data_IF_418467074807
#
_entry.id   IF_418467074807
#
_cell.length_a   1.000
_cell.length_b   1.000
_cell.length_c   1.000
_cell.angle_alpha   90.00
_cell.angle_beta   90.00
_cell.angle_gamma   90.00
#
_symmetry.space_group_name_H-M   'P 1'
#
loop_
_entity.id
_entity.type
_entity.pdbx_description
1 polymer ?
#
# COMPACT_ATOMS: atom_id res chain seq x y z
N UNK A 1 -3.22 18.20 -14.40
CA UNK A 1 -2.21 16.83 -15.03
C UNK A 1 -2.73 15.49 -14.53
N UNK A 2 -3.11 15.85 -12.99
CA UNK A 2 -4.11 14.64 -12.43
C UNK A 2 -5.30 14.52 -12.57
N UNK A 3 -5.99 15.42 -13.01
CA UNK A 3 -7.20 14.94 -13.45
C UNK A 3 -7.73 14.51 -15.09
N UNK A 4 -6.61 14.48 -15.72
CA UNK A 4 -6.55 14.21 -17.16
C UNK A 4 -5.91 12.49 -17.27
N UNK A 5 -5.03 11.80 -16.31
CA UNK A 5 -4.66 10.84 -15.76
C UNK A 5 -5.79 9.95 -15.13
N UNK A 6 -6.70 10.52 -14.76
CA UNK A 6 -8.25 9.70 -14.14
C UNK A 6 -8.68 9.23 -14.95
N UNK A 7 -9.16 10.26 -15.65
CA UNK A 7 -10.18 10.53 -16.89
C UNK A 7 -9.63 9.20 -17.94
N UNK A 8 -8.33 8.93 -18.53
CA UNK A 8 -7.38 8.52 -19.61
C UNK A 8 -7.48 7.14 -18.69
N UNK A 9 -7.47 7.53 -17.58
CA UNK A 9 -7.66 5.38 -17.01
C UNK A 9 -9.29 4.49 -16.74
N UNK A 10 -10.33 5.85 -17.02
CA UNK A 10 -11.17 5.34 -17.15
C UNK A 10 -11.44 4.98 -18.45
N UNK A 11 -11.52 5.67 -19.40
CA UNK A 11 -11.63 5.19 -20.80
C UNK A 11 -10.54 4.07 -21.90
N UNK A 12 -9.41 3.73 -20.74
CA UNK A 12 -8.75 2.19 -21.38
C UNK A 12 -9.68 1.13 -20.49
N UNK A 13 -10.22 1.27 -19.38
CA UNK A 13 -11.08 0.04 -18.66
C UNK A 13 -11.79 -0.17 -19.38
N UNK A 14 -13.00 1.14 -20.29
CA UNK A 14 -14.23 0.87 -21.37
C UNK A 14 -13.33 -0.23 -22.50
N UNK A 15 -12.39 0.05 -23.08
CA UNK A 15 -12.01 -0.90 -24.36
C UNK A 15 -11.38 -2.28 -23.70
N UNK A 16 -11.09 -2.58 -23.02
CA UNK A 16 -10.85 -3.95 -22.29
C UNK A 16 -12.23 -4.78 -21.65
N UNK A 17 -13.45 -4.62 -22.05
CA UNK A 17 -14.53 -5.67 -22.00
C UNK A 17 -15.60 -5.69 -20.54
N UNK A 18 -15.30 -4.69 -20.34
CA UNK A 18 -15.97 -4.73 -18.63
C UNK A 18 -17.80 -4.66 -18.58
N UNK A 19 -17.93 -4.04 -20.17
CA UNK A 19 -19.26 -3.58 -20.40
C UNK A 19 -19.84 -2.41 -19.67
N UNK A 20 -19.15 -1.77 -18.25
CA UNK A 20 -19.42 -0.96 -17.80
C UNK A 20 -19.56 0.75 -18.93
N UNK A 21 -20.87 1.27 -18.76
CA UNK A 21 -21.09 2.55 -19.60
C UNK A 21 -20.42 3.78 -18.89
N UNK A 22 -19.76 4.39 -18.95
CA UNK A 22 -19.37 6.08 -17.98
C UNK A 22 -20.16 7.21 -18.90
N UNK A 23 -21.09 7.45 -18.30
CA UNK A 23 -22.38 8.57 -18.34
C UNK A 23 -21.72 9.83 -18.12
N UNK A 24 -21.35 10.42 -17.08
CA UNK A 24 -20.66 11.43 -16.66
C UNK A 24 -20.29 11.33 -15.61
N UNK A 25 -19.47 13.01 -14.64
CA UNK A 25 -19.21 12.81 -13.39
C UNK A 25 -19.87 14.40 -12.93
N UNK A 26 -20.61 13.73 -11.81
CA UNK A 26 -21.51 15.06 -11.48
C UNK A 26 -20.65 16.28 -10.56
N UNK A 27 -19.83 15.31 -9.79
CA UNK A 27 -18.68 16.54 -9.47
C UNK A 27 -17.33 16.16 -8.49
N UNK A 28 -16.46 16.80 -9.26
CA UNK A 28 -15.13 16.59 -8.35
C UNK A 28 -14.80 17.53 -7.21
N UNK A 29 -14.58 16.97 -5.85
CA UNK A 29 -14.03 18.07 -4.79
C UNK A 29 -12.73 17.76 -4.76
N UNK A 30 -11.75 18.91 -4.94
CA UNK A 30 -10.47 19.29 -4.44
C UNK A 30 -10.37 19.75 -2.90
N UNK A 31 -9.83 19.45 -2.20
CA UNK A 31 -9.39 19.79 -0.96
C UNK A 31 -7.82 20.03 -0.46
N UNK A 32 -8.05 21.55 -0.60
CA UNK A 32 -6.26 21.57 -0.27
C UNK A 32 -6.49 22.29 1.18
N UNK A 33 -5.88 21.83 1.99
CA UNK A 33 -5.25 22.50 3.02
C UNK A 33 -4.04 23.50 3.61
N UNK A 34 -4.04 24.02 4.23
CA UNK A 34 -2.55 24.92 4.29
C UNK A 34 -1.97 24.40 5.31
N UNK A 35 -0.44 23.84 5.10
CA UNK A 35 0.20 22.93 5.41
C UNK A 35 1.10 23.94 6.89
N UNK A 36 1.76 23.55 7.73
CA UNK A 36 2.34 24.36 8.97
C UNK A 36 3.62 23.29 9.13
N UNK A 37 5.06 23.58 8.52
CA UNK A 37 5.75 22.22 9.18
C UNK A 37 6.37 22.40 10.20
N UNK A 38 5.94 21.37 11.25
CA UNK A 38 7.07 21.71 12.46
C UNK A 38 8.56 20.69 12.11
N UNK A 39 9.57 21.15 11.59
CA UNK A 39 10.47 20.68 10.96
C UNK A 39 10.91 19.91 11.88
N UNK A 40 11.57 18.17 11.82
CA UNK A 40 12.42 17.72 12.84
C UNK A 40 12.66 16.27 12.43
N UNK A 41 12.07 15.06 11.39
CA UNK A 41 12.59 14.05 11.69
C UNK A 41 11.86 13.74 9.73
N UNK A 42 12.29 12.99 8.62
CA UNK A 42 11.46 11.83 8.06
C UNK A 42 10.63 10.93 8.60
N UNK A 43 10.80 10.38 9.89
CA UNK A 43 10.04 9.49 10.51
C UNK A 43 8.39 9.80 10.90
N UNK A 44 7.69 9.62 10.65
CA UNK A 44 6.27 9.84 10.36
C UNK A 44 5.62 8.89 11.51
N UNK A 45 5.32 9.38 12.70
CA UNK A 45 4.58 8.09 13.73
C UNK A 45 3.26 7.38 13.13
N UNK A 46 3.21 6.41 13.88
CA UNK A 46 1.97 6.05 13.41
C UNK A 46 0.22 6.77 14.31
N UNK A 47 -0.85 6.49 13.30
CA UNK A 47 -1.91 7.46 13.98
C UNK A 47 -2.28 5.80 15.29
N UNK A 48 -2.68 6.39 15.98
CA UNK A 48 -2.84 5.77 17.27
C UNK A 48 -3.80 4.00 17.49
N UNK A 49 -4.72 4.49 16.08
CA UNK A 49 -5.80 2.92 16.18
C UNK A 49 -4.56 2.05 15.07
N UNK A 50 -3.44 2.43 14.59
CA UNK A 50 -2.32 1.91 14.15
C UNK A 50 -1.33 0.99 14.60
N UNK A 51 -0.98 1.96 16.12
CA UNK A 51 0.19 1.86 16.79
C UNK A 51 0.42 0.01 17.51
N UNK A 52 -1.31 -0.53 17.62
CA UNK A 52 -1.47 -1.57 18.06
C UNK A 52 -0.44 -2.74 17.58
N UNK A 53 0.41 -3.29 18.78
CA UNK A 53 0.97 -4.30 18.11
C UNK A 53 0.58 -5.33 17.47
N UNK A 54 -0.65 -5.56 17.43
CA UNK A 54 -1.37 -6.90 17.14
C UNK A 54 -2.29 -6.54 15.07
N UNK A 55 -1.52 -5.29 15.01
CA UNK A 55 -1.91 -4.81 13.59
C UNK A 55 -0.74 -5.53 12.76
N UNK A 56 0.44 -5.64 13.36
CA UNK A 56 1.11 -6.30 12.34
C UNK A 56 2.04 -5.64 11.32
N UNK A 57 2.43 -4.07 11.71
CA UNK A 57 2.79 -3.24 11.23
C UNK A 57 4.57 -2.80 12.08
N UNK A 58 5.43 -2.72 11.38
CA UNK A 58 6.58 -2.76 11.30
C UNK A 58 7.60 -0.62 10.77
N UNK A 59 6.99 -0.07 11.93
CA UNK A 59 7.48 1.36 11.76
C UNK A 59 8.90 1.33 11.46
N UNK A 60 9.39 1.71 11.00
CA UNK A 60 11.67 1.81 11.07
C UNK A 60 11.64 2.87 11.17
N UNK A 61 12.29 3.39 12.53
CA UNK A 61 12.71 4.18 12.98
C UNK A 61 14.00 5.28 12.18
N UNK A 62 13.45 6.25 11.58
CA UNK A 62 14.23 6.54 10.50
C UNK A 62 14.34 8.22 10.69
N UNK A 63 15.03 8.43 11.79
CA UNK A 63 14.46 10.26 12.06
C UNK A 63 16.07 11.06 11.48
N UNK A 64 17.24 10.12 11.18
CA UNK A 64 18.20 11.25 10.21
C UNK A 64 18.14 11.00 9.00
N UNK A 65 17.52 10.03 8.23
CA UNK A 65 17.56 10.17 6.75
C UNK A 65 16.11 9.61 5.94
N UNK A 66 15.89 9.88 4.76
CA UNK A 66 14.82 9.63 3.88
C UNK A 66 14.63 8.84 2.95
N UNK A 67 15.19 7.46 3.56
CA UNK A 67 15.65 6.12 3.43
C UNK A 67 15.00 5.46 3.68
N UNK A 68 13.12 5.14 4.40
CA UNK A 68 12.37 4.94 4.96
C UNK A 68 11.79 3.70 3.85
N UNK A 69 11.55 3.77 2.56
CA UNK A 69 11.50 2.95 1.11
C UNK A 69 12.72 1.38 1.36
N UNK A 70 13.91 2.11 1.52
CA UNK A 70 14.55 0.93 1.52
C UNK A 70 14.81 0.31 2.45
N UNK A 71 14.39 0.71 3.92
CA UNK A 71 14.48 -0.03 5.07
C UNK A 71 13.19 -0.69 4.80
N UNK A 72 12.03 -0.45 4.93
CA UNK A 72 11.05 -1.26 4.86
C UNK A 72 11.26 -2.28 3.93
N UNK A 73 11.46 -2.20 2.67
CA UNK A 73 11.72 -3.36 1.96
C UNK A 73 12.85 -4.04 2.31
N UNK A 74 13.81 -3.76 3.13
CA UNK A 74 14.90 -4.60 3.55
C UNK A 74 14.09 -5.27 4.34
N UNK A 75 13.41 -4.90 5.53
CA UNK A 75 12.87 -5.65 6.51
C UNK A 75 11.41 -6.74 6.01
N UNK A 76 11.09 -6.06 4.63
CA UNK A 76 10.46 -7.27 4.27
C UNK A 76 10.92 -8.19 3.36
N UNK A 77 12.40 -8.18 3.18
CA UNK A 77 13.30 -9.37 2.55
C UNK A 77 13.35 -10.02 3.97
N UNK A 78 13.92 -9.54 4.99
CA UNK A 78 14.32 -10.32 6.19
C UNK A 78 14.53 -9.18 7.55
N UNK A 79 13.31 -9.82 8.38
CA UNK A 79 13.11 -9.27 9.63
C UNK A 79 13.94 -9.46 10.76
N UNK A 80 14.31 -8.57 11.54
CA UNK A 80 14.58 -8.92 12.92
C UNK A 80 14.26 -9.61 13.79
N UNK A 81 14.51 -10.74 14.76
CA UNK A 81 13.64 -11.00 15.57
C UNK A 81 13.50 -9.94 16.72
N UNK A 82 14.20 -9.11 17.51
CA UNK A 82 14.20 -8.22 18.76
C UNK A 82 14.30 -6.83 17.94
N UNK A 83 13.77 -5.93 18.37
CA UNK A 83 13.78 -4.91 17.78
C UNK A 83 13.77 -4.41 16.43
N UNK A 84 12.95 -5.14 15.61
CA UNK A 84 12.38 -4.89 13.84
C UNK A 84 12.99 -3.33 13.48
N UNK A 85 12.04 -2.74 14.55
CA UNK A 85 11.79 -0.88 14.17
C UNK A 85 13.62 -0.38 13.86
N UNK A 86 14.66 -0.94 14.37
CA UNK A 86 15.58 0.08 14.51
C UNK A 86 16.38 0.01 13.34
N UNK A 87 16.76 0.92 12.43
CA UNK A 87 17.78 1.29 11.69
C UNK A 87 18.95 0.65 11.46
N UNK A 88 19.73 0.60 12.36
CA UNK A 88 20.89 -0.17 12.93
C UNK A 88 20.87 -1.59 12.11
N UNK A 89 20.17 -2.55 11.91
CA UNK A 89 19.84 -3.90 11.83
C UNK A 89 19.80 -4.31 10.31
N UNK A 90 19.69 -2.56 9.75
CA UNK A 90 19.33 -2.98 8.26
C UNK A 90 21.07 -2.21 7.63
N UNK A 91 21.56 -1.48 7.80
CA UNK A 91 22.96 -0.64 7.56
C UNK A 91 23.66 -1.20 7.03
N UNK A 92 24.38 -2.85 7.36
CA UNK A 92 25.24 -3.50 6.48
C UNK A 92 24.28 -3.81 5.20
N UNK A 93 23.08 -4.05 5.26
CA UNK A 93 22.44 -5.10 4.22
C UNK A 93 21.57 -3.89 3.15
N UNK A 94 22.44 -2.44 2.94
CA UNK A 94 22.17 -1.54 2.04
C UNK A 94 22.32 -2.01 0.71
N UNK A 95 23.31 -2.97 0.23
CA UNK A 95 23.74 -2.91 -1.24
C UNK A 95 22.94 -4.36 -1.52
N UNK A 96 21.56 -5.14 -0.65
CA UNK A 96 21.34 -5.74 -1.35
C UNK A 96 19.94 -5.50 -1.78
N UNK A 97 19.45 -4.45 -1.84
CA UNK A 97 18.54 -3.91 -2.79
C UNK A 97 19.31 -2.94 -4.08
N UNK A 98 18.95 -3.03 -5.32
CA UNK A 98 19.17 -2.16 -6.15
C UNK A 98 17.86 -1.03 -6.04
N UNK A 99 18.71 -0.19 -5.68
CA UNK A 99 18.12 1.59 -5.72
C UNK A 99 18.72 2.13 -6.69
N UNK A 100 19.45 2.28 -8.26
CA UNK A 100 20.39 2.76 -9.35
C UNK A 100 18.95 3.80 -9.83
N UNK A 101 19.39 4.64 -9.62
CA UNK A 101 18.88 5.97 -10.60
C UNK A 101 17.16 6.55 -9.93
N UNK A 102 17.67 6.12 -8.27
CA UNK A 102 16.07 6.07 -7.69
C UNK A 102 16.51 7.43 -6.65
N UNK A 103 15.81 8.32 -6.74
CA UNK A 103 15.96 9.66 -5.78
C UNK A 103 15.36 9.46 -4.08
N UNK A 104 16.01 9.79 -3.25
CA UNK A 104 14.98 10.03 -2.02
C UNK A 104 14.42 11.12 -2.27
N UNK A 105 13.54 11.27 -1.12
CA UNK A 105 12.40 9.82 -0.98
C UNK A 105 11.61 9.65 -2.23
N UNK A 106 11.43 8.24 -1.73
CA UNK A 106 10.87 7.24 -2.70
C UNK A 106 9.63 7.56 -3.76
N UNK A 107 9.09 8.06 -4.49
CA UNK A 107 7.81 8.43 -5.12
C UNK A 107 7.14 7.20 -5.70
N UNK A 108 6.38 6.76 -5.33
CA UNK A 108 4.94 5.68 -5.54
C UNK A 108 5.30 5.05 -7.42
N UNK A 109 5.59 6.23 -8.08
CA UNK A 109 5.86 6.14 -9.20
C UNK A 109 6.91 5.09 -9.38
N UNK A 110 8.38 5.40 -8.72
CA UNK A 110 9.61 5.12 -9.23
C UNK A 110 9.20 3.47 -8.42
N UNK A 111 8.85 3.09 -7.97
CA UNK A 111 8.47 1.79 -7.25
C UNK A 111 8.35 0.77 -8.50
N UNK A 112 7.68 0.57 -9.36
CA UNK A 112 7.87 0.15 -10.62
C UNK A 112 9.44 0.01 -11.16
N UNK A 113 10.45 0.92 -11.06
CA UNK A 113 11.65 1.19 -11.77
C UNK A 113 12.35 0.12 -10.54
N UNK A 114 12.16 0.11 -9.31
CA UNK A 114 12.58 -0.82 -8.54
C UNK A 114 12.12 -2.37 -8.57
N UNK A 115 11.29 -2.52 -8.79
CA UNK A 115 10.52 -3.96 -9.26
C UNK A 115 11.31 -4.43 -10.43
N UNK A 116 11.58 -3.17 -11.18
CA UNK A 116 12.50 -3.79 -12.49
C UNK A 116 13.72 -4.18 -12.27
N UNK A 117 14.20 -3.64 -11.84
CA UNK A 117 15.96 -3.64 -11.06
C UNK A 117 16.20 -5.04 -9.90
N UNK A 118 14.84 -5.18 -9.27
CA UNK A 118 15.14 -6.54 -8.29
C UNK A 118 14.12 -7.20 -8.47
N UNK A 119 14.22 -8.38 -9.64
CA UNK A 119 13.76 -9.27 -10.48
C UNK A 119 12.80 -10.05 -9.15
N UNK A 120 13.55 -10.84 -8.48
CA UNK A 120 12.09 -11.20 -7.28
C UNK A 120 11.73 -10.75 -6.29
N UNK A 121 11.60 -9.75 -6.70
CA UNK A 121 10.67 -8.80 -5.22
C UNK A 121 9.46 -7.98 -5.85
N UNK A 122 8.55 -7.82 -5.57
CA UNK A 122 7.54 -6.72 -5.88
C UNK A 122 6.80 -6.57 -4.89
N UNK A 123 6.13 -5.01 -4.40
CA UNK A 123 5.88 -4.18 -3.96
C UNK A 123 4.25 -4.10 -4.20
N UNK A 124 3.48 -3.89 -2.93
CA UNK A 124 2.20 -3.34 -3.09
C UNK A 124 2.19 -2.53 -1.76
N UNK A 125 1.63 -0.90 -2.33
CA UNK A 125 1.99 0.02 -1.96
C UNK A 125 0.14 0.56 -1.15
N UNK A 126 -0.21 0.50 0.64
CA UNK A 126 -1.43 1.55 1.06
C UNK A 126 -1.49 2.22 0.97
N UNK A 127 -2.37 3.23 1.38
CA UNK A 127 -2.42 4.55 1.56
C UNK A 127 -3.73 4.49 2.81
N UNK A 128 -3.46 5.78 3.26
CA UNK A 128 -4.35 5.86 4.23
C UNK A 128 -5.77 7.36 3.79
N UNK A 129 -6.63 7.43 3.76
CA UNK A 129 -7.55 8.61 3.54
C UNK A 129 -8.23 9.52 4.61
N UNK A 130 -8.26 10.38 4.64
CA UNK A 130 -8.69 11.15 5.77
C UNK A 130 -9.57 10.91 6.69
N UNK A 131 -10.30 9.82 6.39
CA UNK A 131 -11.61 9.20 7.10
C UNK A 131 -10.80 7.56 7.37
N UNK A 132 -9.66 7.70 7.84
CA UNK A 132 -9.09 6.24 7.91
C UNK A 132 -9.14 5.28 7.55
N UNK A 133 -9.68 5.39 5.78
CA UNK A 133 -9.73 3.86 5.39
C UNK A 133 -8.45 3.79 4.71
N UNK A 134 -8.49 2.57 4.36
CA UNK A 134 -7.34 2.33 3.66
C UNK A 134 -7.57 1.84 1.93
N UNK A 135 -6.45 2.25 1.12
CA UNK A 135 -6.81 2.98 -0.09
C UNK A 135 -5.64 1.74 -0.82
N UNK A 136 -5.50 1.04 -2.07
CA UNK A 136 -4.35 0.57 -2.41
C UNK A 136 -4.22 1.93 -3.51
N UNK A 137 -3.16 1.84 -3.46
CA UNK A 137 -1.97 3.22 -4.07
C UNK A 137 -1.38 3.01 -5.23
N UNK A 138 -1.09 1.66 -5.19
CA UNK A 138 -0.25 0.77 -6.31
C UNK A 138 -0.10 -0.41 -5.62
N UNK A 139 -0.81 -1.50 -6.65
CA UNK A 139 -1.06 -3.26 -6.57
C UNK A 139 0.15 -3.67 -7.41
N UNK A 140 1.14 -4.26 -7.00
CA UNK A 140 1.87 -5.04 -7.76
C UNK A 140 1.02 -6.05 -8.96
N UNK A 141 1.17 -6.08 -10.60
CA UNK A 141 0.33 -6.64 -11.17
C UNK A 141 0.64 -8.18 -11.39
N UNK A 142 1.98 -7.96 -10.65
CA UNK A 142 2.82 -9.77 -10.30
C UNK A 142 3.03 -10.19 -9.24
N UNK A 143 2.66 -11.20 -8.70
CA UNK A 143 3.26 -11.83 -7.57
C UNK A 143 4.54 -12.05 -7.36
N UNK A 144 5.97 -11.65 -6.89
CA UNK A 144 7.03 -12.72 -7.47
C UNK A 144 7.30 -13.04 -5.72
N UNK A 145 8.96 -14.01 -5.76
CA UNK A 145 9.08 -14.98 -4.76
C UNK A 145 9.05 -14.37 -3.27
N UNK A 146 9.37 -12.73 -3.41
CA UNK A 146 9.13 -12.00 -2.21
C UNK A 146 7.99 -11.00 -2.79
N UNK A 147 7.30 -10.99 -1.86
CA UNK A 147 6.27 -9.95 -1.99
C UNK A 147 6.21 -8.95 -1.13
N UNK A 148 6.30 -7.66 -1.16
CA UNK A 148 6.24 -6.85 0.23
C UNK A 148 4.82 -5.74 0.46
N UNK A 149 4.33 -5.45 1.08
CA UNK A 149 3.16 -4.89 1.42
C UNK A 149 3.69 -3.87 2.05
N UNK A 150 3.70 -2.63 1.84
CA UNK A 150 3.75 -1.13 2.27
C UNK A 150 2.53 -0.35 2.65
N UNK A 151 2.80 0.17 3.22
CA UNK A 151 1.87 1.27 4.12
C UNK A 151 2.72 2.63 3.66
N UNK A 152 1.66 4.04 3.33
CA UNK A 152 2.56 4.95 3.05
C UNK A 152 1.44 5.74 3.69
N UNK A 153 2.36 6.29 5.00
CA UNK A 153 1.50 7.36 5.76
C UNK A 153 1.92 9.17 4.95
N UNK A 154 0.93 9.84 4.84
CA UNK A 154 0.99 11.37 4.32
C UNK A 154 0.85 11.64 5.48
N UNK A 155 2.28 13.21 5.79
CA UNK A 155 1.66 14.18 6.40
C UNK A 155 1.90 15.73 5.70
N UNK A 156 1.43 16.11 5.59
CA UNK A 156 1.95 17.70 4.63
C UNK A 156 2.24 17.02 2.99
N UNK A 157 3.46 17.29 3.09
CA UNK A 157 4.50 17.08 2.24
C UNK A 157 5.47 15.79 2.47
N UNK A 158 5.85 15.12 3.66
CA UNK A 158 6.43 14.51 3.96
C UNK A 158 5.69 13.09 3.90
N UNK A 159 6.18 12.27 3.63
CA UNK A 159 5.88 11.02 3.45
C UNK A 159 7.05 9.35 3.54
N UNK A 160 6.34 8.91 4.76
CA UNK A 160 7.03 7.99 5.37
C UNK A 160 6.05 6.15 4.83
N UNK A 161 7.35 5.49 4.54
CA UNK A 161 6.51 4.27 4.44
C UNK A 161 6.74 3.12 5.38
N UNK A 162 5.98 2.32 5.71
CA UNK A 162 5.86 1.24 7.06
C UNK A 162 5.94 0.38 6.44
N UNK A 163 6.44 -1.36 6.96
CA UNK A 163 6.49 -2.57 6.42
C UNK A 163 4.69 -2.91 6.82
N UNK A 164 3.80 -3.14 6.28
CA UNK A 164 2.44 -4.20 6.87
C UNK A 164 3.95 -5.77 6.51
N UNK A 165 3.99 -6.57 7.75
CA UNK A 165 4.42 -7.90 8.10
C UNK A 165 3.11 -8.63 8.04
N UNK A 166 1.87 -8.61 7.88
CA UNK A 166 0.70 -8.92 8.02
C UNK A 166 -0.60 -8.71 7.68
N UNK A 167 -1.02 -8.58 6.25
CA UNK A 167 -1.84 -7.97 5.71
C UNK A 167 -3.49 -8.38 6.70
N UNK A 168 -3.67 -9.54 6.86
CA UNK A 168 -4.85 -10.02 7.45
C UNK A 168 -4.91 -9.23 8.95
N UNK A 169 -3.97 -9.38 9.55
CA UNK A 169 -3.42 -8.38 10.81
C UNK A 169 -4.17 -6.92 10.86
N UNK A 170 -3.57 -6.19 9.95
CA UNK A 170 -3.50 -4.52 9.72
C UNK A 170 -5.00 -4.54 9.14
N UNK A 171 -5.54 -5.69 7.90
CA UNK A 171 -7.20 -5.16 7.90
C UNK A 171 -8.16 -5.45 8.53
N UNK A 172 -7.87 -6.69 9.86
CA UNK A 172 -8.82 -7.50 10.84
C UNK A 172 -9.66 -5.72 11.01
N UNK A 173 -9.58 -4.97 10.96
CA UNK A 173 -10.74 -3.54 11.59
C UNK A 173 -11.94 -3.46 10.68
N UNK A 174 -11.21 -3.79 9.51
CA UNK A 174 -12.37 -4.14 8.36
C UNK A 174 -13.83 -4.81 8.48
N UNK A 175 -13.19 -5.83 9.12
CA UNK A 175 -13.79 -7.05 9.68
C UNK A 175 -14.89 -7.49 10.63
N UNK A 176 -15.97 -7.82 10.94
CA UNK A 176 -16.57 -8.11 11.95
C UNK A 176 -16.59 -9.35 12.22
N UNK A 177 -16.01 -10.22 11.68
CA UNK A 177 -16.18 -11.95 11.48
C UNK A 177 -14.80 -12.13 12.44
N UNK A 178 -15.00 -13.01 12.95
CA UNK A 178 -13.52 -13.80 14.02
C UNK A 178 -12.74 -15.03 13.33
N UNK A 179 -12.92 -14.85 11.82
CA UNK A 179 -12.40 -15.47 10.97
C UNK A 179 -11.34 -15.28 10.70
N UNK A 180 -10.20 -16.04 9.84
CA UNK A 180 -9.34 -15.99 9.04
C UNK A 180 -9.47 -15.66 7.78
N UNK A 181 -9.57 -14.11 7.01
CA UNK A 181 -9.83 -13.54 5.78
C UNK A 181 -8.92 -13.38 5.02
N UNK A 182 -8.75 -14.09 3.58
CA UNK A 182 -7.86 -13.93 2.41
C UNK A 182 -8.22 -12.29 1.77
N UNK A 183 -7.74 -11.84 1.70
CA UNK A 183 -7.18 -10.34 1.25
C UNK A 183 -6.89 -10.58 -0.22
N UNK A 184 -7.96 -9.88 -1.39
CA UNK A 184 -7.66 -9.67 -2.62
C UNK A 184 -6.71 -8.36 -2.67
N UNK A 185 -6.12 -7.70 -3.29
CA UNK A 185 -4.86 -6.60 -2.74
C UNK A 185 -5.94 -5.61 -4.08
N UNK A 186 -6.41 -6.19 -5.31
CA UNK A 186 -7.34 -5.48 -5.95
C UNK A 186 -8.32 -5.19 -5.78
N UNK A 187 -9.01 -5.86 -4.76
CA UNK A 187 -10.22 -6.13 -4.52
C UNK A 187 -10.95 -5.42 -2.78
N UNK A 188 -9.81 -4.80 -2.44
CA UNK A 188 -9.78 -3.93 -1.38
C UNK A 188 -10.64 -2.89 -1.58
N UNK A 189 -10.95 -1.98 -2.36
CA UNK A 189 -11.85 -1.03 -2.11
C UNK A 189 -13.21 -1.21 -2.19
N UNK A 190 -13.60 -2.86 -2.73
CA UNK A 190 -14.51 -3.15 -2.94
C UNK A 190 -15.42 -4.25 -1.79
N UNK A 191 -14.47 -4.65 -0.88
CA UNK A 191 -15.18 -5.54 0.41
C UNK A 191 -15.99 -4.74 1.29
N UNK A 192 -16.45 -3.45 1.61
CA UNK A 192 -17.64 -2.92 1.99
C UNK A 192 -18.84 -2.55 1.64
N UNK A 193 -19.16 -2.31 0.17
CA UNK A 193 -20.57 -2.00 -0.41
C UNK A 193 -21.36 -2.89 -0.45
N UNK A 194 -21.01 -4.31 -0.95
CA UNK A 194 -21.56 -5.61 -1.31
C UNK A 194 -22.35 -6.29 -0.45
N UNK A 195 -21.50 -5.83 0.70
CA UNK A 195 -21.54 -7.33 1.61
C UNK A 195 -22.99 -6.27 2.69
N UNK A 196 -22.98 -5.49 2.61
CA UNK A 196 -24.07 -4.65 3.66
C UNK A 196 -25.16 -4.66 3.47
N UNK A 197 -25.52 -4.37 1.58
CA UNK A 197 -26.95 -4.25 1.46
C UNK A 197 -27.67 -5.98 1.07
N UNK A 198 -26.99 -7.14 0.60
CA UNK A 198 -27.94 -8.09 0.29
C UNK A 198 -27.97 -9.13 0.86
N UNK A 199 -27.23 -9.43 2.22
CA UNK A 199 -27.54 -10.40 3.29
C UNK A 199 -27.26 -11.94 2.56
N UNK A 200 -26.41 -11.93 1.80
CA UNK A 200 -26.22 -13.63 0.93
C UNK A 200 -25.02 -14.17 1.52
N UNK A 201 -25.15 -15.13 2.31
CA UNK A 201 -24.30 -15.96 2.72
C UNK A 201 -24.00 -17.42 1.38
N UNK A 202 -22.52 -17.05 1.58
CA UNK A 202 -22.05 -17.84 0.91
C UNK A 202 -20.60 -18.49 1.19
N UNK A 203 -21.25 -20.08 1.37
CA UNK A 203 -19.98 -21.16 1.65
C UNK A 203 -19.42 -21.20 0.19
N UNK A 204 -18.18 -20.90 -0.05
CA UNK A 204 -17.66 -21.24 -1.46
C UNK A 204 -16.80 -19.43 -1.41
N UNK A 205 -15.42 -20.03 -1.62
CA UNK A 205 -13.98 -19.22 -2.03
C UNK A 205 -14.44 -18.68 -3.39
N UNK A 206 -14.62 -17.27 -3.15
CA UNK A 206 -14.70 -16.58 -4.34
C UNK A 206 -12.81 -16.72 -5.04
N UNK A 207 -12.77 -17.33 -5.64
CA UNK A 207 -11.90 -17.28 -6.72
C UNK A 207 -11.47 -16.19 -7.87
N UNK A 208 -11.46 -15.19 -6.66
CA UNK A 208 -10.94 -14.08 -8.09
C UNK A 208 -9.77 -14.48 -8.72
N UNK A 209 -9.70 -14.25 -9.79
CA UNK A 209 -8.45 -14.37 -10.96
C UNK A 209 -8.11 -15.49 -11.03
N UNK A 210 -9.20 -16.93 -12.16
CA UNK A 210 -8.19 -17.89 -12.87
C UNK A 210 -8.55 -17.08 -14.44
N UNK A 211 -7.84 -16.81 -14.82
CA UNK A 211 -7.28 -16.67 -16.18
C UNK A 211 -7.54 -17.83 -16.99
N UNK A 212 -8.54 -17.16 -18.53
CA UNK A 212 -8.92 -18.44 -19.24
C UNK A 212 -7.84 -19.03 -20.23
N UNK A 213 -7.94 -20.15 -19.80
CA UNK A 213 -7.04 -21.04 -20.55
C UNK A 213 -8.04 -21.51 -21.80
N UNK A 214 -8.42 -21.24 -22.75
CA UNK A 214 -8.74 -21.73 -23.69
C UNK A 214 -9.06 -21.28 -24.88
#
# INVERSE_FOLDING_TARGET
MAILSCVNSYDKAQVEGSKLLFERVDKIELRVAKYSPLKGSSFLPLPKWLRLPCKGLINIQNYADNRCFLWSCLAGVSLPKIHPERVSHYKSRQKELNMKNIKYPVKVKDVDKFEKQNKGISVSVFGLEEDDTIVPLRVTPKLKTRHINLLLLQDGDDYHYVLIKNISRFLSHLTTRKKRLFWCENCLPVTCLCFLQNGWRTTRSVTCCSGSDK
#
